data_IF_415257628073
#
_entry.id   IF_415257628073
#
_cell.length_a   1.000
_cell.length_b   1.000
_cell.length_c   1.000
_cell.angle_alpha   90.00
_cell.angle_beta   90.00
_cell.angle_gamma   90.00
#
_symmetry.space_group_name_H-M   'P 1'
#
loop_
_entity.id
_entity.type
_entity.pdbx_description
1 polymer ?
#
# COMPACT_ATOMS: atom_id res chain seq x y z
N UNK A 1 5.23 -15.75 -16.48
CA UNK A 1 4.76 -16.06 -16.15
C UNK A 1 5.04 -17.48 -16.74
N UNK A 2 5.67 -18.70 -16.62
CA UNK A 2 5.71 -19.93 -17.03
C UNK A 2 4.28 -20.80 -16.53
N UNK A 3 3.49 -20.93 -17.35
CA UNK A 3 2.84 -22.27 -16.94
C UNK A 3 2.57 -23.74 -17.43
N UNK A 4 2.66 -24.35 -17.08
CA UNK A 4 3.00 -26.16 -16.94
C UNK A 4 2.84 -27.41 -16.46
N UNK A 5 2.18 -28.52 -17.35
CA UNK A 5 1.94 -29.65 -16.14
C UNK A 5 3.09 -30.71 -15.88
N UNK A 6 3.24 -30.80 -14.93
CA UNK A 6 4.00 -32.16 -14.66
C UNK A 6 3.33 -33.62 -14.49
N UNK A 7 3.39 -34.50 -15.17
CA UNK A 7 3.35 -35.87 -15.69
C UNK A 7 3.99 -36.76 -14.53
N UNK A 8 3.23 -37.39 -14.05
CA UNK A 8 3.69 -38.41 -12.94
C UNK A 8 3.80 -39.78 -13.19
N UNK A 9 4.44 -40.50 -13.53
CA UNK A 9 4.26 -41.87 -14.13
C UNK A 9 4.46 -42.94 -12.95
N UNK A 10 3.79 -43.49 -12.27
CA UNK A 10 3.95 -44.44 -11.23
C UNK A 10 4.51 -45.68 -12.06
N UNK A 11 5.72 -46.37 -11.04
CA UNK A 11 6.24 -47.45 -11.09
C UNK A 11 5.63 -49.07 -11.03
N UNK A 12 6.16 -49.59 -12.37
CA UNK A 12 4.76 -50.78 -12.79
C UNK A 12 5.00 -51.73 -11.47
N UNK A 13 5.75 -51.86 -10.48
CA UNK A 13 5.65 -52.41 -9.11
C UNK A 13 4.33 -52.49 -8.53
N UNK A 14 3.81 -51.24 -8.35
CA UNK A 14 3.41 -50.48 -7.63
C UNK A 14 1.92 -50.24 -8.24
N UNK A 15 1.43 -50.21 -9.53
CA UNK A 15 0.56 -50.67 -10.49
C UNK A 15 -0.60 -51.60 -9.97
N UNK A 16 0.94 -53.00 -9.70
CA UNK A 16 0.26 -54.02 -10.10
C UNK A 16 -0.97 -54.66 -8.55
N UNK A 17 -0.31 -54.01 -7.63
CA UNK A 17 -1.03 -53.64 -5.79
C UNK A 17 -2.25 -52.71 -5.88
N UNK A 18 -2.59 -51.45 -6.53
CA UNK A 18 -3.53 -50.82 -6.11
C UNK A 18 -4.31 -50.41 -7.40
N UNK A 19 -4.40 -51.07 -8.50
CA UNK A 19 -5.38 -50.71 -9.30
C UNK A 19 -5.39 -49.73 -10.50
N UNK A 20 -4.69 -48.97 -9.90
CA UNK A 20 -4.11 -47.83 -10.74
C UNK A 20 -3.66 -47.65 -11.85
N UNK A 21 -4.10 -47.29 -13.22
CA UNK A 21 -3.25 -47.63 -14.39
C UNK A 21 -3.02 -46.13 -15.18
N UNK A 22 -3.65 -45.11 -14.84
CA UNK A 22 -3.30 -44.19 -15.73
C UNK A 22 -2.47 -42.87 -15.06
N UNK A 23 -1.35 -42.47 -15.46
CA UNK A 23 -0.14 -41.26 -15.42
C UNK A 23 -1.74 -39.83 -15.32
N UNK A 24 -1.31 -39.05 -14.01
CA UNK A 24 -2.14 -37.88 -14.00
C UNK A 24 -0.79 -36.36 -14.18
N UNK A 25 -1.31 -35.73 -14.24
CA UNK A 25 -1.28 -34.38 -14.82
C UNK A 25 -1.24 -33.05 -14.10
N UNK A 26 -0.42 -32.68 -13.04
CA UNK A 26 -0.70 -31.96 -12.09
C UNK A 26 -0.60 -30.63 -12.52
N UNK A 27 -1.02 -29.27 -12.67
CA UNK A 27 -0.89 -28.08 -13.22
C UNK A 27 -0.28 -27.30 -12.10
N UNK A 28 0.87 -26.41 -12.77
CA UNK A 28 1.27 -25.54 -11.60
C UNK A 28 1.63 -24.20 -12.45
N UNK A 29 1.54 -23.31 -11.41
CA UNK A 29 1.75 -21.76 -12.21
C UNK A 29 3.07 -21.32 -11.16
N UNK A 30 4.28 -21.08 -12.00
CA UNK A 30 4.96 -20.60 -11.08
C UNK A 30 4.65 -18.40 -10.38
N UNK A 31 4.57 -18.66 -9.12
CA UNK A 31 5.14 -17.10 -8.60
C UNK A 31 6.26 -16.96 -8.42
N UNK A 32 5.92 -15.21 -8.57
CA UNK A 32 7.55 -14.54 -8.57
C UNK A 32 8.34 -14.69 -7.27
N UNK A 33 7.73 -14.80 -6.33
CA UNK A 33 7.83 -15.16 -4.41
C UNK A 33 7.27 -16.15 -4.09
N UNK A 34 8.12 -17.46 -3.85
CA UNK A 34 8.20 -18.19 -3.31
C UNK A 34 7.62 -19.16 -2.27
N UNK A 35 6.53 -18.95 -2.23
CA UNK A 35 5.23 -19.79 -1.05
C UNK A 35 4.15 -20.07 -1.81
N UNK A 36 3.52 -20.49 -2.29
CA UNK A 36 2.35 -21.07 -3.20
C UNK A 36 2.16 -23.07 -3.12
N UNK A 37 3.76 -23.77 -2.68
CA UNK A 37 3.40 -25.48 -3.35
C UNK A 37 3.43 -25.96 -2.37
N UNK A 38 2.97 -25.80 -0.91
CA UNK A 38 3.05 -26.97 0.67
C UNK A 38 1.38 -27.05 0.14
N UNK A 39 0.37 -25.86 0.30
CA UNK A 39 -0.98 -26.23 0.26
C UNK A 39 -1.93 -27.12 -0.48
N UNK A 40 -1.26 -27.46 -1.94
CA UNK A 40 -1.72 -28.09 -2.83
C UNK A 40 -1.33 -29.91 -2.77
N UNK A 41 -0.32 -30.29 -2.38
CA UNK A 41 0.30 -31.41 -2.22
C UNK A 41 -0.65 -32.02 -1.25
N UNK A 42 -0.75 -31.67 0.18
CA UNK A 42 -1.18 -32.13 1.49
C UNK A 42 -2.82 -31.96 0.52
N UNK A 43 -3.62 -31.16 -0.09
CA UNK A 43 -5.22 -32.23 -0.26
C UNK A 43 -5.04 -33.02 -0.83
N UNK A 44 -4.29 -33.30 -2.22
CA UNK A 44 -4.18 -34.30 -3.00
C UNK A 44 -3.68 -35.63 -1.98
N UNK A 45 -2.72 -35.90 -1.21
CA UNK A 45 -2.55 -36.81 -0.30
C UNK A 45 -3.47 -37.51 0.55
N UNK A 46 -4.36 -36.38 0.92
CA UNK A 46 -5.27 -36.43 2.21
C UNK A 46 -6.84 -37.55 1.27
N UNK A 47 -6.74 -36.93 -0.21
CA UNK A 47 -7.99 -37.73 -0.98
C UNK A 47 -7.57 -39.43 -1.56
N UNK A 48 -6.35 -39.76 -1.35
CA UNK A 48 -6.43 -41.10 -1.49
C UNK A 48 -6.84 -42.48 -0.39
N UNK A 49 -7.86 -42.50 -0.52
CA UNK A 49 -8.54 -43.38 0.58
C UNK A 49 -8.55 -44.56 0.48
N UNK A 50 -7.58 -45.54 0.04
CA UNK A 50 -6.66 -47.01 0.63
C UNK A 50 -5.89 -46.61 1.56
N UNK A 51 -4.96 -45.72 1.85
CA UNK A 51 -3.42 -45.83 2.19
C UNK A 51 -3.88 -45.42 3.46
N UNK A 52 -2.77 -46.78 4.02
CA UNK A 52 -2.91 -46.56 5.71
C UNK A 52 -1.96 -45.18 6.18
N UNK A 53 -2.39 -44.88 7.73
CA UNK A 53 -1.82 -43.66 8.21
C UNK A 53 -0.76 -43.49 7.62
N UNK A 54 0.02 -44.62 8.19
CA UNK A 54 1.90 -44.43 8.35
C UNK A 54 2.37 -44.01 6.72
N UNK A 55 1.72 -45.16 5.76
CA UNK A 55 1.85 -44.81 4.07
C UNK A 55 2.19 -43.17 3.88
N UNK A 56 0.90 -42.67 4.11
CA UNK A 56 0.41 -40.88 4.05
C UNK A 56 1.78 -40.17 4.89
N UNK A 57 1.86 -40.54 6.04
CA UNK A 57 3.10 -39.48 6.43
C UNK A 57 4.37 -40.00 5.70
N UNK A 58 4.79 -40.97 5.34
CA UNK A 58 6.22 -41.30 4.87
C UNK A 58 6.01 -40.75 3.50
N UNK A 59 4.90 -40.31 2.95
CA UNK A 59 5.24 -39.98 1.67
C UNK A 59 4.99 -38.44 1.49
N UNK A 60 4.16 -37.88 2.67
CA UNK A 60 4.40 -36.27 2.93
C UNK A 60 5.74 -35.77 2.88
N UNK A 61 6.56 -36.89 4.08
CA UNK A 61 7.51 -36.48 4.26
C UNK A 61 8.76 -36.65 2.89
N UNK A 62 8.61 -38.15 2.33
CA UNK A 62 9.41 -37.60 1.11
C UNK A 62 9.45 -37.10 0.18
N UNK A 63 8.27 -36.27 -0.10
CA UNK A 63 7.66 -34.91 -0.94
C UNK A 63 8.19 -34.23 -0.80
N UNK A 64 7.98 -33.16 0.79
CA UNK A 64 8.69 -32.34 1.17
C UNK A 64 10.16 -32.08 1.15
N UNK A 65 10.91 -33.40 1.70
CA UNK A 65 12.46 -34.02 1.35
C UNK A 65 12.57 -33.31 -0.50
N UNK A 66 12.22 -33.96 -1.13
CA UNK A 66 12.19 -33.90 -2.85
C UNK A 66 12.16 -32.30 -3.19
N UNK A 67 10.75 -32.06 -2.36
CA UNK A 67 10.58 -30.22 -2.66
C UNK A 67 11.60 -29.68 -2.36
N UNK A 68 12.29 -29.49 -1.17
CA UNK A 68 13.91 -28.81 -0.46
C UNK A 68 14.90 -29.17 -0.99
N UNK A 69 15.45 -30.37 -1.53
CA UNK A 69 16.66 -30.37 -2.09
C UNK A 69 16.39 -29.82 -3.70
N UNK A 70 15.08 -29.85 -4.24
CA UNK A 70 14.29 -29.06 -5.46
C UNK A 70 14.66 -27.73 -5.36
N UNK A 71 14.69 -27.39 -4.90
CA UNK A 71 14.72 -25.22 -4.18
C UNK A 71 15.97 -25.07 -3.59
N UNK A 72 16.96 -25.66 -3.11
CA UNK A 72 18.13 -25.68 -2.76
C UNK A 72 18.81 -26.07 -4.30
N UNK A 73 18.42 -26.88 -5.03
CA UNK A 73 19.53 -27.20 -6.60
C UNK A 73 19.11 -26.20 -7.58
N UNK A 74 17.84 -25.51 -7.49
CA UNK A 74 17.38 -23.89 -8.11
C UNK A 74 17.92 -22.86 -7.67
N UNK A 75 18.36 -23.16 -5.96
CA UNK A 75 18.99 -21.72 -5.44
C UNK A 75 20.58 -21.69 -6.05
N UNK A 76 21.11 -22.96 -6.08
CA UNK A 76 22.52 -22.94 -6.46
C UNK A 76 22.72 -22.80 -8.05
N UNK A 77 22.19 -23.52 -8.87
CA UNK A 77 21.66 -22.84 -9.68
C UNK A 77 21.49 -21.36 -10.62
N UNK A 78 21.00 -20.90 -9.40
CA UNK A 78 20.16 -18.85 -9.40
C UNK A 78 21.46 -18.26 -9.33
N UNK A 79 22.28 -19.12 -8.16
CA UNK A 79 23.40 -18.44 -7.31
C UNK A 79 24.66 -18.38 -8.34
N UNK A 80 24.81 -19.44 -8.94
CA UNK A 80 25.55 -19.52 -10.72
C UNK A 80 25.39 -18.21 -11.42
N UNK A 81 24.22 -18.82 -11.90
CA UNK A 81 23.80 -17.50 -13.21
C UNK A 81 24.22 -16.21 -12.55
N UNK A 82 23.54 -15.74 -11.61
CA UNK A 82 23.51 -14.05 -11.16
C UNK A 82 24.99 -13.84 -11.28
N UNK A 83 25.89 -14.72 -10.50
CA UNK A 83 27.64 -14.41 -10.61
C UNK A 83 28.39 -14.64 -11.61
N UNK A 84 27.73 -15.41 -12.63
CA UNK A 84 28.43 -15.88 -14.24
C UNK A 84 27.68 -14.56 -14.81
N UNK A 85 26.42 -13.92 -14.36
CA UNK A 85 26.11 -12.72 -15.45
C UNK A 85 26.43 -11.46 -14.74
N UNK A 86 27.14 -11.13 -13.44
CA UNK A 86 27.54 -9.82 -12.76
C UNK A 86 28.90 -9.65 -13.33
N UNK A 87 29.45 -11.15 -13.44
CA UNK A 87 31.20 -11.20 -13.96
C UNK A 87 31.25 -10.66 -15.17
N UNK A 88 30.45 -10.95 -16.18
CA UNK A 88 30.00 -10.64 -17.53
C UNK A 88 30.20 -9.10 -17.98
N UNK A 89 28.86 -8.72 -17.04
CA UNK A 89 28.33 -7.30 -16.59
C UNK A 89 29.74 -6.28 -16.19
N UNK A 90 29.94 -6.98 -15.21
CA UNK A 90 31.85 -5.72 -14.74
C UNK A 90 32.46 -6.18 -16.38
N UNK A 91 32.88 -7.13 -17.10
CA UNK A 91 33.78 -7.55 -17.26
C UNK A 91 33.42 -6.52 -19.35
N UNK A 92 32.22 -6.35 -19.28
CA UNK A 92 31.45 -5.34 -20.01
C UNK A 92 31.64 -3.79 -20.11
N UNK A 93 31.77 -3.78 -18.36
CA UNK A 93 31.83 -2.60 -18.11
C UNK A 93 33.31 -1.80 -18.10
N UNK A 94 33.93 -2.98 -17.76
CA UNK A 94 35.55 -2.73 -18.43
C UNK A 94 36.04 -2.42 -20.09
N UNK A 95 35.59 -2.60 -20.23
CA UNK A 95 35.68 -2.98 -21.85
C UNK A 95 35.11 -1.67 -22.44
N UNK A 96 34.29 -0.46 -22.19
CA UNK A 96 33.91 0.65 -22.44
C UNK A 96 34.44 1.84 -22.26
N UNK A 97 34.93 1.85 -21.02
CA UNK A 97 36.52 2.66 -20.84
C UNK A 97 37.78 2.60 -21.12
N UNK A 98 38.19 2.10 -22.11
CA UNK A 98 39.04 1.88 -23.07
C UNK A 98 39.16 2.84 -24.40
N UNK A 99 38.11 3.86 -24.75
CA UNK A 99 38.05 4.70 -25.93
C UNK A 99 37.54 5.90 -25.53
N UNK A 100 38.03 6.93 -24.89
CA UNK A 100 38.07 7.69 -24.71
C UNK A 100 39.54 8.76 -24.06
N UNK A 101 40.53 9.12 -25.10
CA UNK A 101 41.86 9.73 -24.60
C UNK A 101 42.08 10.99 -25.41
N UNK A 102 41.73 12.14 -25.06
CA UNK A 102 42.07 13.21 -25.68
C UNK A 102 42.19 14.22 -24.34
N UNK A 103 43.28 14.22 -24.17
CA UNK A 103 44.14 16.14 -23.31
C UNK A 103 43.08 16.66 -22.57
N UNK A 104 43.76 16.91 -21.50
CA UNK A 104 43.22 17.99 -20.56
C UNK A 104 44.68 17.88 -19.10
N UNK A 105 45.40 18.84 -19.98
CA UNK A 105 46.41 19.53 -18.25
C UNK A 105 46.55 18.88 -17.27
N UNK A 106 47.70 18.34 -16.73
CA UNK A 106 48.05 18.23 -15.10
C UNK A 106 47.57 19.78 -14.67
N UNK A 107 47.41 19.97 -13.25
CA UNK A 107 47.43 20.15 -12.28
C UNK A 107 47.22 19.69 -10.90
N UNK A 108 48.79 19.24 -10.38
CA UNK A 108 48.90 19.27 -9.21
C UNK A 108 48.24 19.36 -8.00
N UNK A 109 47.15 19.19 -6.95
CA UNK A 109 46.73 19.80 -5.95
C UNK A 109 46.96 18.28 -4.76
N UNK A 110 47.82 18.53 -3.42
CA UNK A 110 47.76 17.75 -2.62
C UNK A 110 46.66 17.40 -1.74
N UNK A 111 46.77 16.60 -1.45
CA UNK A 111 45.65 16.15 -0.39
C UNK A 111 46.11 16.40 0.76
N UNK A 112 45.22 17.46 1.60
CA UNK A 112 44.77 17.94 2.80
C UNK A 112 44.02 17.27 3.90
N UNK A 113 44.34 16.55 4.09
CA UNK A 113 43.29 15.67 5.19
C UNK A 113 42.86 16.96 6.28
N UNK A 114 41.48 17.61 5.79
CA UNK A 114 41.11 18.54 7.02
C UNK A 114 40.06 17.67 6.96
N UNK A 115 39.88 17.10 8.61
CA UNK A 115 38.41 16.89 9.18
C UNK A 115 37.87 18.04 9.65
N UNK A 116 36.90 18.53 8.61
CA UNK A 116 35.37 19.36 9.06
C UNK A 116 34.76 18.23 9.42
N UNK A 117 34.26 17.71 10.09
CA UNK A 117 32.96 17.74 10.95
C UNK A 117 32.09 18.78 10.64
N UNK A 118 31.71 18.38 9.35
CA UNK A 118 30.43 19.30 9.01
C UNK A 118 29.33 18.54 9.51
N UNK A 119 28.53 19.10 10.86
CA UNK A 119 27.39 18.59 10.92
C UNK A 119 26.48 18.78 10.14
N UNK A 120 26.27 17.73 9.20
CA UNK A 120 25.23 18.14 7.86
C UNK A 120 24.22 17.40 8.93
N UNK A 121 23.12 18.96 8.98
CA UNK A 121 22.04 19.18 10.05
C UNK A 121 21.05 18.64 9.01
N UNK A 122 20.79 16.78 8.86
CA UNK A 122 19.98 16.58 8.00
C UNK A 122 18.79 16.94 8.51
N UNK A 123 18.05 17.95 7.12
CA UNK A 123 16.71 18.26 7.48
C UNK A 123 15.73 17.41 7.77
N UNK A 124 15.31 16.29 8.75
CA UNK A 124 14.09 15.46 8.97
C UNK A 124 13.26 15.00 7.65
N UNK A 125 12.98 14.37 7.46
CA UNK A 125 11.47 14.21 6.12
C UNK A 125 10.22 14.87 6.76
N UNK A 126 9.93 15.37 6.04
CA UNK A 126 8.10 15.86 6.01
C UNK A 126 7.44 14.67 5.74
N UNK A 127 7.62 13.89 5.72
CA UNK A 127 7.53 12.32 5.61
C UNK A 127 7.52 11.51 6.98
N UNK A 128 6.12 10.90 7.58
CA UNK A 128 6.82 9.88 9.08
C UNK A 128 6.66 8.60 8.53
N UNK A 129 6.68 7.90 8.43
CA UNK A 129 7.28 6.21 8.01
C UNK A 129 6.80 5.62 9.52
N UNK A 130 5.58 4.83 9.61
CA UNK A 130 5.23 4.60 11.09
C UNK A 130 5.30 3.28 11.40
N UNK A 131 5.41 2.16 10.00
CA UNK A 131 6.49 1.20 9.52
C UNK A 131 7.57 1.19 10.60
N UNK A 132 8.55 1.64 9.85
CA UNK A 132 9.79 2.18 10.36
C UNK A 132 9.75 2.39 11.57
N UNK A 133 9.07 3.93 12.23
CA UNK A 133 9.19 3.85 13.49
C UNK A 133 8.81 2.54 14.49
N UNK A 134 7.67 1.48 13.95
CA UNK A 134 7.57 0.61 14.91
C UNK A 134 8.91 -0.35 14.80
N UNK A 135 9.07 -0.57 13.86
CA UNK A 135 10.50 -1.63 13.86
C UNK A 135 11.50 -1.12 14.42
N UNK A 136 12.17 0.06 14.10
CA UNK A 136 12.86 0.48 15.72
C UNK A 136 12.42 0.88 17.09
N UNK A 137 11.31 0.24 17.32
CA UNK A 137 10.54 0.60 18.27
C UNK A 137 10.42 1.94 19.04
N UNK A 138 10.10 2.60 18.45
CA UNK A 138 10.30 3.97 18.32
C UNK A 138 8.63 4.18 19.08
N UNK A 139 7.91 3.87 18.98
CA UNK A 139 6.25 3.56 19.05
C UNK A 139 5.91 2.85 20.47
N UNK A 140 6.74 2.25 21.20
CA UNK A 140 6.38 1.42 22.31
C UNK A 140 6.07 2.40 23.48
N UNK A 141 6.46 3.63 23.71
CA UNK A 141 6.03 4.37 24.60
C UNK A 141 4.40 4.89 24.68
N UNK A 142 3.64 4.06 24.86
CA UNK A 142 1.93 4.27 24.67
C UNK A 142 1.63 4.82 26.24
N UNK A 143 0.33 5.47 25.81
CA UNK A 143 -0.52 5.53 27.07
C UNK A 143 -1.51 4.87 26.46
N UNK A 144 -3.02 4.53 27.60
CA UNK A 144 -4.38 3.99 27.21
C UNK A 144 -5.46 5.18 27.13
N UNK A 145 -5.86 5.11 25.94
CA UNK A 145 -6.74 6.53 25.36
C UNK A 145 -8.34 6.07 25.18
N UNK A 146 -9.08 6.87 26.00
CA UNK A 146 -10.41 6.20 25.72
C UNK A 146 -11.27 7.09 24.50
N UNK A 147 -11.55 6.69 23.66
CA UNK A 147 -12.63 7.21 22.77
C UNK A 147 -13.90 6.83 22.87
N UNK A 148 -14.64 7.68 23.52
CA UNK A 148 -15.99 7.45 24.24
C UNK A 148 -17.23 7.28 23.29
N UNK A 149 -16.99 7.36 22.16
CA UNK A 149 -17.89 7.17 20.98
C UNK A 149 -16.92 7.44 19.63
N UNK A 150 -16.42 6.01 19.36
CA UNK A 150 -15.82 5.81 18.18
C UNK A 150 -16.29 5.72 17.03
N UNK A 151 -16.11 6.48 15.36
CA UNK A 151 -17.40 6.46 14.50
C UNK A 151 -16.83 5.51 13.48
N UNK A 152 -16.17 4.66 14.19
CA UNK A 152 -15.95 3.32 12.94
C UNK A 152 -16.10 2.11 14.10
N UNK A 153 -16.47 2.16 15.08
CA UNK A 153 -16.62 0.91 15.97
C UNK A 153 -17.94 0.80 16.36
N UNK A 154 -18.39 2.26 16.25
CA UNK A 154 -20.08 2.68 17.14
C UNK A 154 -19.87 2.33 18.62
N UNK A 155 -18.88 2.74 19.41
CA UNK A 155 -19.02 1.82 20.81
C UNK A 155 -17.73 2.63 21.44
N UNK A 156 -17.81 2.67 23.15
CA UNK A 156 -16.25 3.02 23.48
C UNK A 156 -15.58 1.82 23.02
N UNK A 157 -14.26 2.69 22.92
CA UNK A 157 -13.22 1.88 22.62
C UNK A 157 -11.79 2.55 23.53
N UNK A 158 -11.23 1.37 23.95
CA UNK A 158 -9.73 1.77 24.19
C UNK A 158 -8.84 1.51 23.61
N UNK A 159 -7.38 2.31 23.86
CA UNK A 159 -6.46 1.82 22.75
C UNK A 159 -4.85 1.80 23.43
N UNK A 160 -3.90 1.06 22.99
CA UNK A 160 -2.81 1.51 23.21
C UNK A 160 -2.18 3.18 22.46
N UNK A 161 -1.72 4.03 22.46
CA UNK A 161 -1.33 5.12 21.40
C UNK A 161 -0.48 6.10 21.57
N UNK A 162 0.10 6.32 20.91
CA UNK A 162 1.22 7.84 21.19
C UNK A 162 0.53 9.11 20.41
N UNK A 163 1.15 9.85 21.42
CA UNK A 163 0.59 11.15 21.39
C UNK A 163 1.28 11.68 19.64
N UNK A 164 0.13 12.11 18.79
CA UNK A 164 1.11 12.67 17.36
C UNK A 164 1.48 13.76 17.15
N UNK A 165 0.94 14.72 17.96
CA UNK A 165 1.88 16.01 18.47
C UNK A 165 3.25 15.76 18.95
N UNK A 166 3.35 14.98 19.70
CA UNK A 166 5.24 13.96 20.15
C UNK A 166 5.51 13.41 18.91
N UNK A 167 4.74 12.92 18.16
CA UNK A 167 5.77 12.44 17.18
C UNK A 167 5.75 13.10 15.93
N UNK A 168 4.84 14.20 15.88
CA UNK A 168 5.34 15.48 14.41
C UNK A 168 6.33 16.34 15.11
N UNK A 169 6.33 16.76 16.28
CA UNK A 169 7.75 17.55 17.09
C UNK A 169 8.91 17.10 17.75
N UNK A 170 9.13 15.45 16.84
CA UNK A 170 10.26 15.20 16.88
C UNK A 170 11.09 14.86 15.63
N UNK A 171 10.19 15.89 14.95
CA UNK A 171 10.84 15.88 13.15
C UNK A 171 11.19 17.39 13.10
N UNK A 172 12.87 17.56 12.63
CA UNK A 172 12.80 18.89 13.02
C UNK A 172 12.31 20.12 11.76
N UNK A 173 11.97 19.23 10.76
CA UNK A 173 11.52 19.99 9.44
C UNK A 173 9.98 21.11 9.48
N UNK A 174 9.47 19.67 10.87
CA UNK A 174 8.00 19.96 10.92
C UNK A 174 7.99 20.68 12.53
N UNK A 175 8.32 20.94 12.82
CA UNK A 175 8.79 22.11 14.43
C UNK A 175 8.77 23.14 13.90
N UNK A 176 9.04 23.37 12.36
CA UNK A 176 9.25 24.76 12.23
C UNK A 176 8.71 25.35 11.51
N UNK A 177 7.57 24.71 10.67
CA UNK A 177 6.56 25.39 9.79
C UNK A 177 5.42 26.18 10.77
N UNK A 178 4.86 27.09 9.82
CA UNK A 178 3.19 27.63 10.31
C UNK A 178 2.41 26.43 9.78
N UNK A 179 1.52 25.84 10.49
CA UNK A 179 0.64 24.73 10.74
C UNK A 179 -0.18 25.41 9.52
N UNK A 180 -0.50 26.37 9.67
CA UNK A 180 -1.59 27.15 9.06
C UNK A 180 -1.43 26.61 7.13
N UNK A 181 -0.14 26.40 7.18
CA UNK A 181 0.16 26.79 5.59
C UNK A 181 0.37 25.56 4.83
N UNK A 182 -0.13 24.18 5.72
CA UNK A 182 -0.04 22.88 5.22
C UNK A 182 -0.98 22.14 5.65
N UNK A 183 -1.25 20.98 4.77
CA UNK A 183 -2.09 19.82 5.13
C UNK A 183 -1.12 18.51 5.59
N UNK A 184 -2.15 17.55 6.22
CA UNK A 184 -1.93 16.49 6.72
C UNK A 184 -2.58 15.73 5.78
N UNK A 185 -1.71 14.74 5.17
CA UNK A 185 -2.17 13.96 4.54
C UNK A 185 -1.75 12.19 5.42
N UNK A 186 -2.64 11.64 5.74
CA UNK A 186 -2.49 10.01 6.06
C UNK A 186 -2.54 9.22 4.70
N UNK A 187 -1.59 7.77 5.13
CA UNK A 187 -1.69 7.16 3.86
C UNK A 187 -1.97 5.56 4.56
N UNK A 188 -3.07 5.17 3.85
CA UNK A 188 -2.92 3.67 4.48
C UNK A 188 -2.36 2.48 3.24
N UNK A 189 -2.36 1.27 3.83
CA UNK A 189 -1.82 0.22 3.13
C UNK A 189 -2.70 0.06 2.07
N UNK A 190 -4.20 0.17 1.85
CA UNK A 190 -4.58 -0.22 0.91
C UNK A 190 -4.79 1.24 -0.42
N UNK A 191 -3.85 2.16 0.07
CA UNK A 191 -3.98 3.49 -0.89
C UNK A 191 -5.16 4.60 -0.51
N UNK A 192 -5.79 4.10 0.65
CA UNK A 192 -7.00 5.53 0.63
C UNK A 192 -5.80 6.66 1.69
N UNK A 193 -5.89 7.97 1.45
CA UNK A 193 -5.28 9.12 1.61
C UNK A 193 -5.88 10.16 1.78
N UNK A 194 -6.34 9.97 2.90
CA UNK A 194 -7.18 11.04 3.64
C UNK A 194 -6.46 12.53 3.88
N UNK A 195 -7.32 13.58 4.30
CA UNK A 195 -6.02 14.75 4.27
C UNK A 195 -6.57 16.13 4.83
N UNK A 196 -6.19 16.54 5.81
CA UNK A 196 -7.24 18.01 6.56
C UNK A 196 -6.03 18.77 6.90
N UNK A 197 -6.62 19.58 7.52
CA UNK A 197 -5.48 20.88 7.79
C UNK A 197 -5.07 20.68 9.19
N UNK A 198 -3.43 20.74 8.42
CA UNK A 198 -2.51 20.66 9.70
C UNK A 198 -3.26 20.76 11.19
N UNK A 199 -3.04 22.24 11.20
CA UNK A 199 -3.27 23.54 12.49
C UNK A 199 -4.81 22.35 13.37
N UNK A 200 -5.88 21.79 12.63
CA UNK A 200 -6.95 21.02 13.25
C UNK A 200 -6.75 19.94 13.76
N UNK A 201 -5.27 19.20 13.58
CA UNK A 201 -4.25 18.60 14.10
C UNK A 201 -3.94 18.60 15.52
N UNK A 202 -3.17 19.91 15.52
CA UNK A 202 -2.87 20.49 16.48
C UNK A 202 -3.55 21.22 17.63
N UNK A 203 -4.51 21.28 17.23
CA UNK A 203 -5.66 21.83 17.80
C UNK A 203 -6.28 20.81 18.56
N UNK A 204 -6.31 19.56 18.66
CA UNK A 204 -6.88 18.79 19.07
C UNK A 204 -5.54 17.36 19.70
N UNK A 205 -6.06 16.87 20.55
CA UNK A 205 -5.56 15.41 21.33
C UNK A 205 -5.41 14.25 20.07
N UNK A 206 -4.72 14.65 18.89
CA UNK A 206 -4.98 13.25 18.41
C UNK A 206 -3.77 11.91 18.67
N UNK A 207 -4.61 11.04 18.23
CA UNK A 207 -3.26 9.90 18.97
C UNK A 207 -3.11 8.94 17.33
N UNK A 208 -1.80 8.16 17.35
CA UNK A 208 -2.14 7.13 16.16
C UNK A 208 -2.07 6.07 17.45
N UNK A 209 -3.00 5.24 17.18
CA UNK A 209 -3.21 4.12 18.41
C UNK A 209 -2.58 3.02 17.53
N UNK A 210 -1.42 2.13 18.34
CA UNK A 210 -0.60 0.64 18.06
C UNK A 210 -1.28 -0.28 18.04
N UNK A 211 -2.22 -0.74 19.11
CA UNK A 211 -3.32 -1.72 19.90
C UNK A 211 -4.47 -1.41 20.32
N UNK A 212 -5.31 -1.99 19.93
CA UNK A 212 -6.50 -1.87 20.16
C UNK A 212 -6.87 -3.02 22.10
N UNK A 213 -7.25 -2.12 23.13
CA UNK A 213 -7.44 -3.11 24.24
C UNK A 213 -8.60 -3.95 24.78
N UNK A 214 -9.72 -3.23 23.90
CA UNK A 214 -10.77 -3.79 23.87
C UNK A 214 -10.47 -5.39 22.97
N UNK A 215 -9.89 -5.26 22.37
CA UNK A 215 -9.63 -6.69 21.29
C UNK A 215 -9.98 -7.58 21.52
N UNK A 216 -10.51 -8.79 20.88
CA UNK A 216 -10.58 -10.35 21.69
C UNK A 216 -9.50 -10.83 21.78
N UNK A 217 -9.20 -11.87 23.03
CA UNK A 217 -8.01 -12.53 23.50
C UNK A 217 -7.85 -13.02 22.51
N UNK A 218 -5.71 -12.60 22.18
CA UNK A 218 -4.86 -13.13 21.35
C UNK A 218 -5.05 -12.26 19.99
N UNK A 219 -6.19 -11.12 20.06
CA UNK A 219 -5.95 -10.12 18.59
C UNK A 219 -5.48 -9.12 19.54
N UNK A 220 -4.72 -7.96 18.20
CA UNK A 220 -4.13 -6.66 18.42
C UNK A 220 -5.28 -5.87 18.23
N UNK A 221 -6.35 -5.94 17.61
CA UNK A 221 -7.26 -5.50 16.80
C UNK A 221 -8.84 -5.86 16.70
N UNK A 222 -9.91 -5.46 17.21
CA UNK A 222 -11.17 -5.31 16.91
C UNK A 222 -11.47 -5.47 15.35
N UNK A 223 -12.08 -6.43 15.03
CA UNK A 223 -12.48 -6.37 13.16
C UNK A 223 -13.65 -5.25 13.58
N UNK A 224 -13.08 -4.89 12.31
CA UNK A 224 -14.25 -3.61 11.50
C UNK A 224 -14.99 -4.28 10.64
N UNK A 225 -16.50 -4.19 10.70
CA UNK A 225 -17.32 -4.80 9.54
C UNK A 225 -17.93 -3.27 9.14
N UNK A 226 -17.70 -3.20 7.78
CA UNK A 226 -18.44 -1.84 6.93
C UNK A 226 -18.83 -2.34 6.25
N UNK A 227 -20.34 -1.78 6.07
CA UNK A 227 -21.16 -2.66 4.47
C UNK A 227 -21.39 -3.89 4.47
N UNK A 228 -21.24 -5.46 5.49
CA UNK A 228 -21.18 -6.13 5.53
C UNK A 228 -19.76 -7.19 5.03
N UNK A 229 -18.58 -5.78 4.86
CA UNK A 229 -17.28 -6.29 4.40
C UNK A 229 -16.14 -6.18 6.05
N UNK A 230 -15.42 -7.16 6.03
CA UNK A 230 -14.23 -7.10 7.26
C UNK A 230 -13.36 -6.02 6.64
N UNK A 231 -12.93 -5.58 7.45
CA UNK A 231 -11.78 -4.16 6.87
C UNK A 231 -10.92 -4.34 8.35
N UNK A 232 -9.35 -3.92 7.60
CA UNK A 232 -8.27 -4.13 8.49
C UNK A 232 -8.26 -3.12 9.15
N UNK A 233 -8.40 -2.97 10.98
CA UNK A 233 -7.41 -1.58 11.19
C UNK A 233 -6.51 -1.59 11.79
N UNK A 234 -5.84 -2.84 11.65
CA UNK A 234 -3.89 -2.62 11.68
C UNK A 234 -3.25 -2.03 10.34
N UNK A 235 -1.89 -1.57 10.50
CA UNK A 235 -0.99 -1.55 11.49
C UNK A 235 -1.68 -0.53 12.72
N UNK A 236 -1.80 0.26 12.37
CA UNK A 236 -2.16 1.62 12.95
C UNK A 236 -3.49 2.25 12.61
N UNK A 237 -4.08 3.77 13.92
CA UNK A 237 -5.04 3.88 13.62
C UNK A 237 -5.41 5.13 14.53
N UNK A 238 -5.69 6.25 13.67
CA UNK A 238 -5.88 7.42 14.11
C UNK A 238 -7.15 7.88 14.99
N UNK A 239 -7.28 7.91 16.23
CA UNK A 239 -7.88 8.68 16.93
C UNK A 239 -8.02 10.10 17.61
N UNK A 240 -8.82 10.42 18.38
CA UNK A 240 -9.11 11.88 19.12
C UNK A 240 -9.53 11.56 20.11
N UNK A 241 -9.22 12.39 21.66
CA UNK A 241 -9.91 12.57 22.24
C UNK A 241 -10.86 13.79 22.52
N UNK A 242 -12.51 13.21 22.78
CA UNK A 242 -13.19 14.66 23.27
C UNK A 242 -13.42 15.23 21.28
N UNK A 243 -13.46 13.96 20.51
CA UNK A 243 -13.93 14.66 19.22
C UNK A 243 -15.85 13.68 18.64
N UNK A 244 -16.80 14.31 18.85
CA UNK A 244 -17.78 13.64 18.67
C UNK A 244 -17.48 13.01 17.40
N UNK A 245 -18.52 11.58 17.35
CA UNK A 245 -18.25 10.62 16.18
C UNK A 245 -18.91 11.45 14.78
N UNK A 246 -19.76 12.32 15.14
CA UNK A 246 -20.75 13.22 13.78
C UNK A 246 -19.99 14.50 13.20
N UNK A 247 -18.73 14.43 13.49
CA UNK A 247 -17.31 15.19 12.78
C UNK A 247 -16.99 15.14 12.06
N UNK A 248 -17.89 15.24 10.94
CA UNK A 248 -16.93 14.44 10.10
C UNK A 248 -15.63 15.16 9.24
N UNK A 249 -15.31 16.15 9.65
CA UNK A 249 -14.33 16.82 9.12
C UNK A 249 -12.98 16.60 10.00
N UNK A 250 -12.80 15.81 10.70
CA UNK A 250 -11.98 15.30 11.81
C UNK A 250 -11.88 13.67 10.94
N UNK A 251 -10.59 13.03 10.10
CA UNK A 251 -10.63 12.02 9.82
C UNK A 251 -10.06 11.32 10.98
N UNK A 252 -10.56 10.12 10.40
CA UNK A 252 -10.42 8.33 11.52
C UNK A 252 -9.76 7.35 10.05
N UNK A 253 -8.54 7.42 9.65
CA UNK A 253 -7.81 6.53 9.11
C UNK A 253 -7.49 5.31 9.47
N UNK A 254 -7.87 4.39 9.75
CA UNK A 254 -7.52 3.32 10.35
C UNK A 254 -6.70 2.46 9.19
N UNK A 255 -6.08 0.95 9.06
CA UNK A 255 -4.97 0.52 7.87
C UNK A 255 -4.10 1.72 8.03
N UNK A 256 -3.44 2.95 8.57
CA UNK A 256 -2.72 3.49 8.38
C UNK A 256 -1.06 3.10 8.68
N UNK A 257 -0.45 3.66 7.71
CA UNK A 257 1.25 3.66 7.70
C UNK A 257 2.50 4.25 6.93
N UNK A 258 1.52 5.48 6.81
CA UNK A 258 2.63 6.95 6.82
C UNK A 258 1.89 7.77 7.14
N UNK A 259 2.16 9.53 7.37
CA UNK A 259 1.69 10.53 7.74
C UNK A 259 2.96 11.32 6.48
N UNK A 260 2.58 12.57 6.08
CA UNK A 260 2.68 12.97 4.87
C UNK A 260 2.30 15.04 5.63
N UNK A 261 3.18 15.63 5.63
CA UNK A 261 2.91 17.36 5.83
C UNK A 261 3.18 17.87 3.97
N UNK A 262 2.18 18.53 3.22
CA UNK A 262 2.15 18.88 2.00
C UNK A 262 1.88 20.83 2.29
N UNK A 263 2.49 20.88 1.41
CA UNK A 263 2.13 22.61 1.66
C UNK A 263 0.95 22.72 0.80
N UNK A 264 0.06 23.63 1.25
CA UNK A 264 -0.89 23.98 0.82
C UNK A 264 -0.90 24.47 -1.14
N UNK A 265 -0.22 25.70 -0.98
CA UNK A 265 0.03 25.83 -2.31
C UNK A 265 0.53 24.76 -3.40
N UNK A 266 0.97 23.90 -2.85
CA UNK A 266 1.63 22.86 -3.96
C UNK A 266 0.98 22.26 -4.33
N UNK A 267 0.09 21.77 -3.45
CA UNK A 267 -1.07 20.69 -4.17
C UNK A 267 -1.86 21.41 -4.96
N UNK A 268 -2.48 22.64 -4.26
CA UNK A 268 -3.54 23.21 -5.31
C UNK A 268 -2.74 23.52 -6.58
N UNK A 269 -2.05 24.05 -7.09
CA UNK A 269 -1.39 24.22 -7.89
C UNK A 269 -1.25 23.58 -9.38
N UNK A 270 -1.16 22.02 -8.58
CA UNK A 270 -1.52 20.93 -9.79
C UNK A 270 -2.78 20.33 -9.81
N UNK A 271 -3.98 20.60 -9.38
CA UNK A 271 -5.03 19.75 -9.01
C UNK A 271 -6.45 21.18 -9.20
N UNK A 272 -6.11 22.83 -8.77
CA UNK A 272 -7.07 23.39 -8.64
C UNK A 272 -7.16 23.96 -10.32
N UNK A 273 -8.35 24.26 -10.79
CA UNK A 273 -8.68 25.13 -11.68
C UNK A 273 -7.71 26.36 -11.65
N UNK A 274 -7.20 26.71 -13.15
CA UNK A 274 -7.42 28.56 -13.37
C UNK A 274 -8.35 29.10 -13.72
N UNK A 275 -9.52 30.20 -13.24
CA UNK A 275 -9.87 30.95 -13.97
C UNK A 275 -11.07 30.74 -14.64
N UNK A 276 -11.50 29.31 -14.58
CA UNK A 276 -12.91 28.47 -14.53
C UNK A 276 -13.76 28.48 -13.62
N UNK A 277 -15.00 29.61 -12.85
CA UNK A 277 -15.53 29.36 -11.61
C UNK A 277 -16.13 27.76 -11.64
N UNK A 278 -16.69 27.35 -13.46
CA UNK A 278 -17.66 26.39 -13.29
C UNK A 278 -16.43 24.81 -12.44
N UNK A 279 -15.62 24.59 -13.44
CA UNK A 279 -14.16 23.75 -13.05
C UNK A 279 -14.08 24.09 -11.41
N UNK A 280 -13.87 25.27 -10.99
CA UNK A 280 -13.47 25.41 -9.64
C UNK A 280 -14.61 24.80 -8.79
N UNK A 281 -16.14 24.86 -8.96
CA UNK A 281 -17.07 24.26 -7.94
C UNK A 281 -17.03 22.69 -8.11
N UNK A 282 -16.55 22.32 -9.65
CA UNK A 282 -16.35 20.55 -9.53
C UNK A 282 -15.75 20.04 -8.60
N UNK A 283 -14.49 21.09 -8.78
CA UNK A 283 -13.18 20.77 -8.09
C UNK A 283 -13.50 20.90 -6.39
N UNK A 284 -13.93 21.92 -5.65
CA UNK A 284 -14.56 21.66 -4.45
C UNK A 284 -15.00 20.09 -3.80
N UNK A 285 -16.12 19.98 -4.63
CA UNK A 285 -17.28 18.53 -5.08
C UNK A 285 -16.02 17.93 -4.92
N UNK A 286 -15.26 17.53 -5.82
CA UNK A 286 -14.11 16.36 -5.73
C UNK A 286 -13.19 16.27 -5.11
N UNK A 287 -12.65 17.54 -4.54
CA UNK A 287 -11.71 17.72 -3.08
C UNK A 287 -12.65 16.85 -1.99
N UNK A 288 -13.63 17.42 -1.86
CA UNK A 288 -14.62 16.90 -0.57
C UNK A 288 -14.46 15.83 -0.65
N UNK A 289 -15.10 14.97 -2.18
CA UNK A 289 -15.61 13.74 -2.08
C UNK A 289 -14.80 12.37 -2.68
N UNK A 290 -13.83 12.89 -3.20
CA UNK A 290 -13.03 11.92 -4.49
C UNK A 290 -11.84 11.55 -4.10
N UNK A 291 -11.29 12.98 -3.75
CA UNK A 291 -9.46 12.79 -3.54
C UNK A 291 -9.39 11.96 -2.89
N UNK A 292 -9.78 11.55 -1.41
CA UNK A 292 -9.37 11.13 -0.54
C UNK A 292 -9.03 9.06 -1.55
N UNK A 293 -9.44 8.99 -1.79
CA UNK A 293 -9.42 7.50 -2.87
C UNK A 293 -9.11 7.83 -4.36
N UNK A 294 -9.07 8.56 -5.61
CA UNK A 294 -8.56 8.89 -6.55
C UNK A 294 -7.97 10.23 -6.51
N UNK A 295 -7.07 9.57 -7.68
CA UNK A 295 -5.83 10.74 -8.04
C UNK A 295 -5.98 11.73 -8.75
N UNK A 296 -5.76 13.15 -9.14
CA UNK A 296 -5.31 14.16 -10.33
C UNK A 296 -3.66 14.57 -10.59
N UNK A 297 -3.32 14.13 -11.23
CA UNK A 297 -2.20 14.91 -11.59
C UNK A 297 -1.21 14.13 -10.27
N UNK A 298 -1.24 12.95 -9.75
CA UNK A 298 -0.53 11.95 -8.73
C UNK A 298 -1.52 12.75 -7.47
N UNK A 299 -2.06 13.57 -7.39
CA UNK A 299 -2.16 13.70 -6.06
C UNK A 299 -3.28 13.25 -5.85
N UNK A 300 -3.82 12.83 -4.72
CA UNK A 300 -4.91 12.08 -3.76
C UNK A 300 -4.39 10.84 -3.89
N UNK A 301 -5.22 10.44 -3.56
CA UNK A 301 -5.43 8.40 -3.21
C UNK A 301 -4.88 7.56 -3.93
N UNK A 302 -4.87 6.24 -4.04
CA UNK A 302 -4.50 5.38 -4.88
C UNK A 302 -4.89 3.98 -4.70
N UNK A 303 -6.22 4.24 -3.46
CA UNK A 303 -7.23 3.11 -3.46
C UNK A 303 -8.02 2.96 -5.29
N UNK A 304 -8.73 4.09 -5.26
CA UNK A 304 -9.06 3.94 -6.95
C UNK A 304 -8.10 3.99 -8.05
N UNK A 305 -8.38 4.40 -8.85
CA UNK A 305 -7.19 4.67 -10.33
C UNK A 305 -7.62 6.49 -10.50
N UNK A 306 -5.92 6.82 -10.84
CA UNK A 306 -5.68 8.27 -11.19
C UNK A 306 -6.62 8.65 -11.89
N UNK A 307 -7.00 9.40 -12.19
CA UNK A 307 -8.95 9.77 -12.94
C UNK A 307 -8.31 11.27 -14.39
N UNK A 308 -6.63 11.56 -14.20
CA UNK A 308 -6.38 12.34 -15.61
C UNK A 308 -5.40 11.81 -15.98
N UNK A 309 -4.02 11.12 -15.85
CA UNK A 309 -2.65 10.92 -16.29
C UNK A 309 -2.54 9.10 -15.99
N UNK A 310 -2.16 8.90 -17.05
CA UNK A 310 -1.62 9.70 -18.58
C UNK A 310 -3.06 9.99 -19.31
N UNK A 311 -3.92 9.01 -19.10
CA UNK A 311 -5.23 9.26 -20.17
C UNK A 311 -6.46 9.48 -19.07
N UNK A 312 -6.78 10.68 -18.68
CA UNK A 312 -8.49 10.89 -18.06
C UNK A 312 -9.42 10.02 -18.25
N UNK A 313 -9.95 9.96 -17.45
CA UNK A 313 -11.83 8.77 -17.22
C UNK A 313 -12.39 9.37 -18.41
N UNK A 314 -12.41 11.02 -18.26
CA UNK A 314 -13.15 11.41 -19.77
C UNK A 314 -12.71 11.25 -20.96
N UNK A 315 -11.41 11.04 -21.45
CA UNK A 315 -11.23 10.65 -22.68
C UNK A 315 -11.06 8.97 -23.19
N UNK A 316 -12.22 7.70 -22.27
CA UNK A 316 -12.84 7.22 -22.54
C UNK A 316 -13.74 6.43 -22.13
N UNK A 317 -14.46 6.75 -20.83
CA UNK A 317 -15.82 6.78 -20.84
C UNK A 317 -16.57 7.54 -21.25
N UNK A 318 -17.53 7.31 -22.05
CA UNK A 318 -18.93 7.69 -22.63
C UNK A 318 -19.54 9.18 -21.22
N UNK A 319 -19.54 10.20 -21.12
CA UNK A 319 -19.82 11.20 -20.51
C UNK A 319 -21.30 10.76 -19.36
N UNK A 320 -22.55 9.90 -20.07
CA UNK A 320 -23.30 9.50 -19.76
C UNK A 320 -23.23 8.59 -18.63
N UNK A 321 -22.81 7.62 -18.96
CA UNK A 321 -22.27 6.38 -18.78
C UNK A 321 -21.45 6.55 -17.24
N UNK A 322 -19.93 7.44 -17.46
CA UNK A 322 -19.47 7.73 -16.21
C UNK A 322 -20.36 8.64 -15.31
N UNK A 323 -21.31 9.56 -15.37
CA UNK A 323 -22.13 10.18 -14.57
C UNK A 323 -22.82 8.56 -13.91
N UNK A 324 -23.80 7.90 -14.85
CA UNK A 324 -24.46 6.73 -13.67
C UNK A 324 -23.31 5.97 -13.38
N UNK A 325 -22.25 5.60 -13.51
CA UNK A 325 -21.21 5.03 -12.38
C UNK A 325 -21.07 5.71 -10.95
N UNK A 326 -20.38 6.70 -11.12
CA UNK A 326 -20.69 7.97 -10.08
C UNK A 326 -22.12 7.52 -9.27
N UNK A 327 -23.16 7.86 -9.72
CA UNK A 327 -24.50 7.80 -9.17
C UNK A 327 -24.73 6.02 -8.48
N UNK A 328 -24.35 5.21 -9.36
CA UNK A 328 -24.51 3.85 -8.43
C UNK A 328 -23.40 3.06 -9.45
N UNK A 329 -22.31 2.95 -8.23
CA UNK A 329 -21.04 2.21 -9.20
C UNK A 329 -21.44 0.55 -8.96
N UNK A 330 -22.39 0.34 -8.03
CA UNK A 330 -22.66 -1.17 -7.90
C UNK A 330 -23.47 -1.47 -9.25
N UNK A 331 -24.30 -0.82 -10.15
CA UNK A 331 -25.08 -1.14 -11.30
C UNK A 331 -23.69 -1.56 -12.29
N UNK A 332 -22.54 -1.12 -12.59
CA UNK A 332 -21.62 -1.43 -13.25
C UNK A 332 -20.45 -2.40 -13.07
N UNK A 333 -20.25 -2.40 -11.73
CA UNK A 333 -19.32 -3.86 -11.26
C UNK A 333 -19.98 -4.67 -10.57
N UNK A 334 -19.87 -5.84 -10.45
CA UNK A 334 -19.55 -6.71 -9.50
C UNK A 334 -18.56 -6.29 -8.50
N UNK A 335 -18.76 -6.49 -6.98
CA UNK A 335 -18.09 -6.55 -5.70
C UNK A 335 -17.09 -4.75 -6.01
N UNK A 336 -17.54 -4.09 -6.91
CA UNK A 336 -16.95 -2.49 -6.76
C UNK A 336 -16.58 -1.86 -5.41
N UNK A 337 -15.54 -1.47 -5.32
CA UNK A 337 -15.24 -0.83 -4.08
C UNK A 337 -15.55 0.57 -3.77
N UNK A 338 -15.84 1.23 -4.87
CA UNK A 338 -16.24 3.00 -4.96
C UNK A 338 -17.71 2.50 -4.09
N UNK A 339 -18.27 3.39 -2.92
CA UNK A 339 -19.24 3.20 -2.60
C UNK A 339 -20.38 4.40 -3.62
N UNK A 340 -21.39 3.86 -2.97
CA UNK A 340 -22.54 4.88 -3.50
C UNK A 340 -22.43 6.08 -3.12
N UNK A 341 -22.09 7.42 -3.25
CA UNK A 341 -21.77 8.99 -2.50
C UNK A 341 -23.41 9.30 -1.97
N UNK A 342 -23.94 9.02 -1.15
CA UNK A 342 -25.73 9.80 -0.79
C UNK A 342 -25.42 11.03 -0.74
N UNK A 343 -24.42 12.01 -0.33
CA UNK A 343 -24.48 13.25 0.00
C UNK A 343 -23.93 14.28 -1.54
N UNK A 344 -24.22 13.57 -2.46
CA UNK A 344 -23.99 14.15 -3.77
C UNK A 344 -25.34 14.42 -4.35
N UNK A 345 -25.44 15.55 -5.26
CA UNK A 345 -27.05 15.13 -6.42
C UNK A 345 -26.55 14.67 -7.62
N UNK A 346 -27.14 14.60 -8.67
CA UNK A 346 -26.93 14.53 -10.38
C UNK A 346 -26.53 16.27 -10.77
N UNK A 347 -27.03 17.02 -10.13
CA UNK A 347 -25.79 18.30 -10.41
C UNK A 347 -24.42 18.79 -10.06
N UNK A 348 -24.28 18.04 -8.67
CA UNK A 348 -22.98 17.77 -8.47
C UNK A 348 -21.99 16.66 -9.02
N UNK A 349 -22.56 15.63 -9.68
CA UNK A 349 -21.84 14.72 -10.33
C UNK A 349 -21.50 15.91 -11.96
N UNK A 350 -22.50 16.31 -12.30
CA UNK A 350 -21.96 17.25 -13.67
C UNK A 350 -21.34 18.09 -13.10
N UNK A 351 -21.25 18.69 -11.92
CA UNK A 351 -19.89 19.76 -11.76
C UNK A 351 -18.18 18.89 -11.90
N UNK A 352 -19.07 17.99 -11.10
CA UNK A 352 -17.47 16.85 -10.75
C UNK A 352 -16.75 16.39 -12.37
N UNK A 353 -18.03 15.63 -13.14
CA UNK A 353 -17.44 15.52 -14.22
C UNK A 353 -17.07 16.57 -15.41
N UNK A 354 -17.86 17.77 -15.41
CA UNK A 354 -16.87 18.79 -16.00
C UNK A 354 -15.56 19.86 -15.43
N UNK A 355 -15.35 19.52 -13.68
CA UNK A 355 -13.99 19.39 -13.73
C UNK A 355 -13.21 18.27 -13.93
N UNK A 356 -13.45 17.09 -14.13
CA UNK A 356 -12.51 16.11 -15.02
C UNK A 356 -12.36 16.19 -16.61
N UNK A 357 -13.51 16.94 -17.07
CA UNK A 357 -13.30 17.23 -18.35
C UNK A 357 -12.08 18.70 -18.53
N UNK A 358 -12.13 19.62 -18.00
CA UNK A 358 -11.20 20.78 -17.95
C UNK A 358 -10.05 19.64 -17.38
N UNK A 359 -9.63 19.02 -16.32
CA UNK A 359 -8.43 18.41 -16.14
C UNK A 359 -7.72 18.02 -16.61
N UNK A 360 -8.33 17.04 -17.74
CA UNK A 360 -8.02 16.37 -19.04
C UNK A 360 -7.17 17.23 -19.99
N UNK A 361 -7.05 18.42 -20.22
CA UNK A 361 -6.33 19.45 -20.58
C UNK A 361 -4.92 20.08 -20.10
N UNK A 362 -5.09 19.67 -18.88
CA UNK A 362 -4.39 20.20 -17.72
C UNK A 362 -3.36 19.18 -17.19
N UNK A 363 -2.52 17.78 -17.83
CA UNK A 363 -2.01 17.01 -17.11
C UNK A 363 -0.63 17.36 -17.14
N UNK A 364 0.29 16.86 -15.86
CA UNK A 364 1.19 17.05 -15.44
C UNK A 364 2.49 16.88 -16.40
#
# INVERSE_FOLDING_TARGET
>A
MLQGYITVKIDSKISQETNVITPFKIPFRSPRNGIFYFALILKGVYKLSPLSKLLKYCLILSITLLVTLFQLQLYSLFKHKMHKLYLKLVALLFLTLASCQQQGKQHKIVAENTTNASTKQTVDSMSIDLLALQQEGKLKNTHLVTVQDDPVYHSIKRYQAVALSKLLSSYTAIKTIDPKNYQIVFECEDGYKPMMPLQKIMDSKAYVAVSDVDAPKGQLWSEIIKDGHQMKAAPFYLIYEAVPANETDYKWPYNLVKIQLVNNSLNTALIAPKDDPKAQAGFDLFDKNCVTCHAINKIGGTMGPELNYPKSVTEYWKKDQLKKFIQHPASFRNDVKMPTLTNITPRDIDQIIYYLEYMSDHKI
#
